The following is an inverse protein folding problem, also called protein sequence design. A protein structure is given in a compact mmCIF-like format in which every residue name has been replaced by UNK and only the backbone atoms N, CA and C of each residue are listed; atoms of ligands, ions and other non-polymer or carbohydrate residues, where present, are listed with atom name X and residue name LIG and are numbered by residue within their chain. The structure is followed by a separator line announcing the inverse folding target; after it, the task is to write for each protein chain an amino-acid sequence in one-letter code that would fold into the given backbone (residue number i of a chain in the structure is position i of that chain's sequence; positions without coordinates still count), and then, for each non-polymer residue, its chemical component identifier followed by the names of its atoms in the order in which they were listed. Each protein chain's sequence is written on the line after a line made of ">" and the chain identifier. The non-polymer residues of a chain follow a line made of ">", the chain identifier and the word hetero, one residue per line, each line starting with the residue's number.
data_IF_163575801801
#
_entry.id   IF_163575801801
#
_cell.length_a   1.000
_cell.length_b   1.000
_cell.length_c   1.000
_cell.angle_alpha   90.00
_cell.angle_beta   90.00
_cell.angle_gamma   90.00
#
_symmetry.space_group_name_H-M   'P 1'
#
loop_
_entity.id
_entity.type
_entity.pdbx_description
1 polymer ?
#
# COMPACT_ATOMS: atom_id res chain seq x y z
N UNK A 1 14.71 -11.38 39.02
CA UNK A 1 15.68 -10.92 38.67
C UNK A 1 15.08 -10.41 36.73
N UNK A 2 15.00 -9.40 36.66
CA UNK A 2 15.08 -9.15 35.48
C UNK A 2 15.99 -10.13 34.12
N UNK A 3 16.26 -9.96 33.43
CA UNK A 3 16.92 -10.55 32.29
C UNK A 3 17.42 -8.97 31.65
N UNK A 4 19.10 -8.80 32.38
CA UNK A 4 19.43 -7.96 31.59
C UNK A 4 20.34 -8.13 30.14
N UNK A 5 19.75 -8.97 29.53
CA UNK A 5 20.34 -9.07 28.03
C UNK A 5 19.19 -9.29 27.32
N UNK A 6 18.72 -8.16 25.63
CA UNK A 6 17.77 -8.64 24.83
C UNK A 6 18.04 -9.35 24.22
N UNK A 7 19.33 -10.27 24.33
CA UNK A 7 19.33 -11.55 23.51
C UNK A 7 19.19 -12.54 24.22
N UNK A 8 18.59 -12.30 25.52
CA UNK A 8 17.94 -13.46 26.50
C UNK A 8 16.37 -13.49 26.01
N UNK A 9 15.67 -12.75 26.49
CA UNK A 9 14.76 -12.11 25.97
C UNK A 9 14.25 -12.60 24.38
N UNK A 10 15.18 -12.24 23.68
CA UNK A 10 14.67 -12.95 22.74
C UNK A 10 14.48 -14.92 21.85
N UNK A 11 15.58 -15.00 22.71
CA UNK A 11 15.45 -16.21 23.02
C UNK A 11 14.50 -17.22 24.12
N UNK A 12 14.05 -16.71 24.95
CA UNK A 12 12.92 -16.48 25.78
C UNK A 12 11.71 -16.98 24.50
N UNK A 13 11.15 -15.88 24.28
CA UNK A 13 10.19 -15.59 23.24
C UNK A 13 10.30 -16.57 22.10
N UNK A 14 11.27 -17.22 21.75
CA UNK A 14 11.79 -18.07 20.30
C UNK A 14 11.22 -19.61 21.24
N UNK A 15 11.33 -19.27 22.43
CA UNK A 15 11.36 -20.95 23.12
C UNK A 15 9.26 -20.99 23.44
N UNK A 16 8.79 -19.94 23.75
CA UNK A 16 7.41 -19.79 24.53
C UNK A 16 6.84 -19.94 22.88
N UNK A 17 7.19 -19.84 21.70
CA UNK A 17 6.28 -19.10 20.54
C UNK A 17 6.81 -20.36 19.19
N UNK A 18 7.98 -21.13 19.87
CA UNK A 18 8.57 -22.01 18.30
C UNK A 18 7.52 -23.64 18.80
N UNK A 19 6.43 -23.73 19.58
CA UNK A 19 6.04 -25.09 19.89
C UNK A 19 4.84 -25.42 19.05
N UNK A 20 4.44 -24.33 18.61
CA UNK A 20 2.86 -24.53 17.96
C UNK A 20 2.97 -24.48 16.00
N UNK A 21 4.06 -24.30 15.68
CA UNK A 21 4.75 -24.48 14.21
C UNK A 21 5.14 -25.66 13.62
N UNK A 22 5.03 -26.26 14.88
CA UNK A 22 5.99 -27.53 14.74
C UNK A 22 5.31 -29.24 14.18
N UNK A 23 4.12 -28.88 14.25
CA UNK A 23 3.00 -30.32 13.88
C UNK A 23 2.11 -29.92 12.88
N UNK A 24 2.47 -29.06 11.76
CA UNK A 24 2.30 -28.80 10.64
C UNK A 24 2.82 -28.95 9.05
N UNK A 25 4.07 -29.10 9.33
CA UNK A 25 5.13 -28.95 8.30
C UNK A 25 5.62 -30.02 7.90
N UNK A 26 5.14 -31.48 8.30
CA UNK A 26 5.77 -32.53 8.38
C UNK A 26 4.71 -33.75 6.82
N UNK A 27 3.81 -33.21 6.45
CA UNK A 27 2.72 -33.89 5.82
C UNK A 27 2.39 -33.21 4.68
N UNK A 28 3.47 -32.69 3.20
CA UNK A 28 3.29 -32.36 2.28
C UNK A 28 4.86 -32.27 1.34
N UNK A 29 4.96 -34.01 1.09
CA UNK A 29 5.64 -34.25 0.06
C UNK A 29 4.94 -35.24 -1.14
N UNK A 30 5.08 -34.60 -1.84
CA UNK A 30 4.47 -35.44 -3.18
C UNK A 30 2.73 -35.60 -3.59
N UNK A 31 2.65 -34.35 -4.43
CA UNK A 31 1.75 -35.03 -5.76
C UNK A 31 1.61 -34.18 -6.57
N UNK A 32 1.83 -34.22 -8.07
CA UNK A 32 1.37 -33.64 -9.24
C UNK A 32 0.28 -33.07 -9.41
N UNK A 33 0.08 -31.75 -10.28
CA UNK A 33 -0.25 -31.65 -11.35
C UNK A 33 -2.08 -31.55 -11.36
N UNK A 34 -2.91 -30.63 -11.91
CA UNK A 34 -3.98 -29.99 -11.48
C UNK A 34 -5.29 -30.65 -11.87
N UNK A 35 -6.44 -30.60 -11.17
CA UNK A 35 -7.55 -30.90 -11.98
C UNK A 35 -8.62 -30.09 -11.36
N UNK A 36 -9.62 -29.50 -11.63
CA UNK A 36 -11.09 -28.49 -11.61
C UNK A 36 -11.93 -29.58 -11.07
N UNK A 37 -12.88 -28.97 -9.79
CA UNK A 37 -13.84 -29.30 -9.67
C UNK A 37 -13.99 -28.89 -8.11
N UNK A 38 -14.95 -27.58 -7.85
CA UNK A 38 -16.14 -27.13 -7.30
C UNK A 38 -15.59 -27.97 -5.98
N UNK A 39 -15.78 -26.77 -4.91
CA UNK A 39 -16.05 -26.73 -3.16
C UNK A 39 -16.48 -25.33 -2.74
N UNK A 40 -17.86 -25.38 -2.90
CA UNK A 40 -18.83 -24.38 -2.24
C UNK A 40 -18.38 -24.21 -0.58
N UNK A 41 -18.16 -22.77 -0.69
CA UNK A 41 -18.04 -22.18 0.58
C UNK A 41 -19.28 -21.00 0.82
N UNK A 42 -20.20 -21.38 1.40
CA UNK A 42 -20.86 -20.31 2.00
C UNK A 42 -20.83 -18.60 2.47
N UNK A 43 -21.34 -18.37 1.83
CA UNK A 43 -22.21 -16.57 1.39
C UNK A 43 -22.66 -16.18 2.62
N UNK A 44 -22.12 -15.31 3.60
CA UNK A 44 -22.36 -14.83 4.66
C UNK A 44 -21.46 -13.73 5.59
N UNK A 45 -21.50 -12.59 4.63
CA UNK A 45 -22.03 -11.08 5.59
C UNK A 45 -22.57 -10.15 4.27
N UNK A 46 -23.38 -9.45 4.74
CA UNK A 46 -24.09 -8.20 4.03
C UNK A 46 -22.89 -7.05 4.00
N UNK A 47 -22.34 -6.66 3.28
CA UNK A 47 -21.76 -5.70 2.99
C UNK A 47 -21.85 -4.52 1.92
N UNK A 48 -23.21 -3.16 1.96
CA UNK A 48 -23.33 -3.02 1.09
C UNK A 48 -22.27 -2.34 0.17
N UNK A 49 -21.74 -2.49 -1.09
CA UNK A 49 -20.39 -1.77 -1.96
C UNK A 49 -21.27 -1.10 -2.91
N UNK A 50 -21.14 0.40 -2.35
CA UNK A 50 -21.50 1.66 -3.13
C UNK A 50 -20.13 1.18 -4.51
N UNK A 51 -20.74 0.34 -5.91
CA UNK A 51 -20.33 0.10 -6.71
C UNK A 51 -19.56 1.60 -7.22
N UNK A 52 -18.48 2.34 -6.67
CA UNK A 52 -17.66 2.80 -7.25
C UNK A 52 -17.07 3.10 -8.69
N UNK A 53 -17.74 3.21 -9.71
CA UNK A 53 -17.59 2.68 -10.86
C UNK A 53 -16.49 3.61 -11.69
N UNK A 54 -15.26 3.75 -10.87
CA UNK A 54 -14.55 4.30 -11.50
C UNK A 54 -12.77 3.20 -11.82
N UNK A 55 -13.30 1.91 -11.29
CA UNK A 55 -12.11 0.78 -11.79
C UNK A 55 -11.89 0.71 -12.82
N UNK A 56 -12.17 1.69 -13.56
CA UNK A 56 -11.98 1.45 -15.44
C UNK A 56 -10.82 1.29 -15.86
N UNK A 57 -10.12 0.46 -15.82
CA UNK A 57 -8.40 -0.14 -16.83
C UNK A 57 -7.67 0.11 -15.86
N UNK A 58 -7.63 0.39 -14.86
CA UNK A 58 -5.70 0.43 -13.55
C UNK A 58 -5.48 -0.72 -12.91
N UNK A 59 -6.54 -1.96 -13.08
CA UNK A 59 -6.53 -2.86 -12.56
C UNK A 59 -5.28 -4.49 -12.98
N UNK A 60 -4.93 -3.83 -13.96
CA UNK A 60 -3.83 -4.48 -14.79
C UNK A 60 -2.10 -3.57 -15.24
N UNK A 61 -1.95 -2.52 -14.27
CA UNK A 61 -0.51 -2.37 -14.26
C UNK A 61 0.23 -3.45 -13.76
N UNK A 62 1.06 -3.91 -14.81
CA UNK A 62 1.89 -4.88 -14.68
C UNK A 62 3.09 -4.57 -13.25
N UNK A 63 3.15 -3.38 -12.90
CA UNK A 63 3.84 -3.39 -12.05
C UNK A 63 3.57 -3.64 -10.43
N UNK A 64 1.88 -3.38 -10.25
CA UNK A 64 1.12 -3.83 -9.13
C UNK A 64 1.53 -5.27 -8.72
N UNK A 65 1.44 -5.94 -9.73
CA UNK A 65 1.51 -7.40 -9.52
C UNK A 65 3.47 -7.48 -9.46
N UNK A 66 4.62 -7.40 -9.76
CA UNK A 66 5.51 -7.26 -9.52
C UNK A 66 6.36 -6.95 -8.13
N UNK A 67 5.39 -5.43 -8.09
CA UNK A 67 5.51 -5.11 -6.38
C UNK A 67 4.39 -5.02 -5.68
N UNK A 68 3.85 -6.59 -5.60
CA UNK A 68 2.62 -6.72 -4.57
C UNK A 68 2.77 -6.65 -3.51
N UNK A 69 3.99 -6.42 -3.08
CA UNK A 69 4.50 -6.44 -1.23
C UNK A 69 4.14 -4.44 -1.23
N UNK A 70 4.95 -4.11 -1.90
CA UNK A 70 5.21 -2.77 -1.98
C UNK A 70 3.33 -1.90 -1.97
N UNK A 71 2.88 -2.95 -3.10
CA UNK A 71 1.31 -2.52 -3.35
C UNK A 71 0.59 -2.86 -1.89
N UNK A 72 0.83 -3.62 -1.21
CA UNK A 72 -0.05 -4.25 0.07
C UNK A 72 0.62 -3.06 1.02
N UNK A 73 1.40 -2.56 1.27
CA UNK A 73 2.03 -1.37 2.23
C UNK A 73 0.75 -0.07 1.77
N UNK A 74 0.39 0.19 0.39
CA UNK A 74 -0.31 1.25 0.18
C UNK A 74 -1.60 0.91 0.67
N UNK A 75 -2.16 -0.76 0.51
CA UNK A 75 -3.70 -0.62 0.81
C UNK A 75 -3.78 -0.79 2.11
N UNK A 76 -2.62 -1.19 3.28
CA UNK A 76 -2.45 -0.99 5.04
C UNK A 76 -2.59 0.55 5.07
N UNK A 77 -1.84 1.56 4.47
CA UNK A 77 -2.09 2.70 4.73
C UNK A 77 -3.52 3.14 4.28
N UNK A 78 -4.11 2.54 3.11
CA UNK A 78 -5.91 3.46 2.83
C UNK A 78 -7.05 3.16 4.18
N UNK A 79 -6.58 1.39 4.07
CA UNK A 79 -7.32 1.23 5.49
C UNK A 79 -6.95 1.39 6.71
N UNK A 80 -5.70 2.11 7.24
CA UNK A 80 -5.34 3.08 8.53
C UNK A 80 -5.77 4.14 8.41
N UNK A 81 -6.13 4.49 7.48
CA UNK A 81 -6.38 6.04 6.92
C UNK A 81 -8.31 5.84 7.43
N UNK A 82 -9.10 5.05 6.85
CA UNK A 82 -10.20 5.01 6.99
C UNK A 82 -10.16 4.70 8.97
N UNK A 83 -9.79 4.03 8.93
CA UNK A 83 -9.47 3.31 10.79
C UNK A 83 -9.37 4.77 11.44
N UNK A 84 -8.44 5.46 10.72
CA UNK A 84 -8.17 6.49 12.31
C UNK A 84 -9.75 7.55 12.49
N UNK A 85 -10.44 7.57 11.22
CA UNK A 85 -11.65 8.63 11.30
C UNK A 85 -12.45 7.96 11.80
N UNK A 86 -12.57 6.39 12.22
CA UNK A 86 -13.34 5.70 12.84
C UNK A 86 -13.18 5.61 14.14
N UNK A 87 -11.98 5.56 14.29
CA UNK A 87 -11.59 5.69 16.59
C UNK A 87 -10.81 6.81 16.70
N UNK A 88 -10.45 7.66 15.69
CA UNK A 88 -10.07 8.99 16.29
C UNK A 88 -9.95 10.04 14.94
N UNK A 89 -11.20 10.37 15.42
CA UNK A 89 -11.54 11.39 14.33
C UNK A 89 -11.03 13.05 14.33
N UNK A 90 -10.91 13.16 16.21
CA UNK A 90 -9.92 14.77 16.48
C UNK A 90 -8.72 14.85 16.18
N UNK A 91 -8.05 13.73 15.89
CA UNK A 91 -6.63 12.97 16.18
C UNK A 91 -6.04 13.24 14.48
N UNK A 92 -7.41 13.01 13.35
CA UNK A 92 -7.11 13.37 12.22
C UNK A 92 -6.04 14.31 11.49
N UNK A 93 -5.81 15.05 11.85
CA UNK A 93 -4.70 16.20 11.76
C UNK A 93 -3.41 15.41 11.15
N UNK A 94 -3.00 14.77 11.51
CA UNK A 94 -2.11 13.67 11.34
C UNK A 94 -1.94 12.90 9.89
N UNK A 95 -3.30 12.63 9.46
CA UNK A 95 -3.41 12.55 7.78
C UNK A 95 -3.42 13.35 6.98
N UNK A 96 -3.76 14.50 7.84
CA UNK A 96 -3.72 15.66 6.88
C UNK A 96 -2.21 16.07 6.70
N UNK A 97 -1.49 16.21 7.77
CA UNK A 97 0.46 16.51 7.31
C UNK A 97 0.55 14.79 7.07
N UNK A 98 0.56 13.81 6.74
CA UNK A 98 1.06 12.99 5.92
C UNK A 98 0.31 13.02 4.33
N UNK A 99 -0.83 13.55 4.13
CA UNK A 99 -1.18 13.96 3.13
C UNK A 99 0.08 15.01 2.33
N UNK A 100 0.37 15.82 2.95
CA UNK A 100 0.78 16.95 2.42
C UNK A 100 2.45 16.80 2.31
N UNK A 101 2.82 15.73 3.24
CA UNK A 101 4.14 15.26 3.26
C UNK A 101 4.11 14.30 1.77
N UNK A 102 3.34 13.85 1.15
CA UNK A 102 2.94 12.93 0.09
C UNK A 102 3.05 14.07 -0.94
N UNK A 103 1.93 14.74 -0.61
CA UNK A 103 2.26 15.80 -1.93
C UNK A 103 3.54 16.30 -2.49
N UNK A 104 4.83 16.93 -1.16
CA UNK A 104 5.69 17.76 -1.43
C UNK A 104 6.20 16.55 -2.12
N UNK A 105 6.47 14.79 -1.46
CA UNK A 105 6.97 13.94 -2.57
C UNK A 105 6.76 13.68 -4.11
N UNK A 106 5.67 13.97 -4.18
CA UNK A 106 5.33 13.45 -5.24
C UNK A 106 5.61 14.49 -6.63
N UNK A 107 6.06 15.92 -6.29
CA UNK A 107 6.27 16.59 -6.80
C UNK A 107 8.26 16.60 -6.70
N UNK A 108 8.58 16.23 -6.41
CA UNK A 108 10.08 16.03 -6.16
C UNK A 108 10.07 14.65 -6.95
N UNK A 109 9.23 13.98 -7.25
CA UNK A 109 9.89 12.69 -7.99
C UNK A 109 9.31 12.88 -9.31
N UNK A 110 8.34 14.15 -9.93
CA UNK A 110 8.15 14.79 -10.95
C UNK A 110 8.81 15.80 -11.42
N UNK A 111 9.51 16.01 -10.61
CA UNK A 111 10.58 17.55 -10.93
C UNK A 111 11.92 16.62 -11.06
N UNK A 112 12.12 15.17 -10.43
CA UNK A 112 13.32 14.80 -10.68
C UNK A 112 13.62 13.63 -11.92
N UNK A 113 12.09 13.03 -12.03
CA UNK A 113 11.64 12.17 -13.74
C UNK A 113 11.76 13.86 -14.26
N UNK A 114 11.36 14.50 -14.48
CA UNK A 114 11.81 15.82 -15.41
C UNK A 114 13.31 15.94 -15.71
N UNK A 115 14.00 16.32 -15.20
CA UNK A 115 15.32 16.84 -14.67
C UNK A 115 15.92 15.01 -15.65
N UNK A 116 15.65 14.05 -15.23
CA UNK A 116 16.32 12.99 -15.94
C UNK A 116 16.32 12.76 -17.44
N UNK A 117 14.96 13.30 -17.45
CA UNK A 117 14.56 13.00 -18.66
C UNK A 117 15.00 14.36 -19.60
N UNK A 118 15.17 14.99 -19.25
CA UNK A 118 16.12 16.36 -20.25
C UNK A 118 17.67 16.03 -20.66
N UNK A 119 18.36 16.02 -19.18
CA UNK A 119 19.44 15.37 -19.30
C UNK A 119 19.61 14.07 -20.32
N UNK A 120 19.05 12.76 -20.27
CA UNK A 120 19.14 11.95 -21.38
C UNK A 120 18.80 12.59 -22.90
N UNK A 121 17.77 13.45 -23.51
CA UNK A 121 17.63 13.77 -24.58
C UNK A 121 19.16 14.95 -24.39
N UNK A 122 19.82 15.70 -23.60
CA UNK A 122 21.21 16.46 -24.23
C UNK A 122 21.85 16.00 -23.82
N UNK A 123 22.23 14.36 -23.54
CA UNK A 123 23.03 13.98 -24.17
C UNK A 123 23.52 12.96 -25.18
N UNK A 124 22.39 13.02 -26.12
CA UNK A 124 22.48 12.32 -27.65
C UNK A 124 22.24 11.35 -27.43
N UNK A 125 22.69 10.64 -28.74
CA UNK A 125 22.18 8.90 -29.40
C UNK A 125 23.07 7.98 -28.21
N UNK A 126 24.26 8.24 -27.54
CA UNK A 126 24.81 7.18 -26.78
C UNK A 126 24.67 7.06 -25.81
N UNK A 127 24.12 7.90 -24.60
CA UNK A 127 23.48 7.20 -23.94
C UNK A 127 22.12 7.23 -23.98
N UNK A 128 21.50 7.29 -24.83
CA UNK A 128 20.13 7.18 -24.81
C UNK A 128 19.69 5.84 -25.58
N UNK A 129 21.12 4.62 -26.08
CA UNK A 129 20.95 3.57 -26.77
C UNK A 129 21.25 2.84 -25.80
N UNK A 130 22.33 2.98 -24.93
CA UNK A 130 22.75 1.91 -23.50
C UNK A 130 22.06 1.96 -22.72
N UNK A 131 21.54 2.69 -22.43
CA UNK A 131 20.36 2.84 -21.07
C UNK A 131 19.15 3.27 -21.70
N UNK A 132 18.85 2.52 -22.34
CA UNK A 132 17.09 2.87 -22.70
C UNK A 132 16.22 2.38 -22.26
N UNK A 133 16.32 1.23 -22.12
CA UNK A 133 15.49 0.12 -21.37
C UNK A 133 15.24 0.62 -19.94
N UNK A 134 16.82 1.41 -19.30
CA UNK A 134 16.47 1.69 -17.63
C UNK A 134 16.06 2.94 -17.33
N UNK A 135 15.97 3.52 -18.54
CA UNK A 135 15.33 5.22 -18.33
C UNK A 135 14.29 4.59 -18.10
N UNK A 136 13.38 3.58 -19.19
CA UNK A 136 12.19 3.46 -19.10
C UNK A 136 11.85 2.47 -18.01
N UNK A 137 12.40 1.71 -17.52
CA UNK A 137 12.15 1.16 -16.16
C UNK A 137 12.30 2.09 -15.12
N UNK A 138 12.79 3.10 -14.81
CA UNK A 138 12.89 3.87 -13.85
C UNK A 138 11.64 4.87 -14.37
N UNK A 139 11.07 5.49 -15.41
CA UNK A 139 10.14 6.36 -15.80
C UNK A 139 8.80 5.58 -14.91
N UNK A 140 8.68 4.52 -15.89
CA UNK A 140 7.58 3.32 -15.01
C UNK A 140 7.58 2.94 -13.50
N UNK A 141 8.21 3.13 -12.78
CA UNK A 141 8.35 3.01 -11.34
C UNK A 141 8.16 3.98 -10.95
N UNK A 142 9.21 5.60 -11.64
CA UNK A 142 8.44 6.48 -11.04
C UNK A 142 7.14 7.35 -11.08
N UNK A 143 6.34 7.20 -12.13
CA UNK A 143 4.78 6.83 -12.56
C UNK A 143 3.87 5.79 -11.74
N UNK A 144 4.56 4.94 -11.25
CA UNK A 144 3.84 3.52 -10.43
C UNK A 144 3.52 4.44 -9.07
N UNK A 145 5.05 4.92 -8.46
CA UNK A 145 4.54 5.37 -6.86
C UNK A 145 3.98 6.76 -6.75
N UNK A 146 4.36 7.79 -7.73
CA UNK A 146 3.19 8.92 -8.17
C UNK A 146 1.87 8.38 -7.64
N UNK A 147 1.39 7.39 -8.79
CA UNK A 147 0.13 6.94 -8.98
C UNK A 147 -0.29 6.62 -7.61
N UNK A 148 0.59 5.57 -6.75
CA UNK A 148 0.07 5.35 -5.48
C UNK A 148 -0.17 6.12 -4.49
N UNK A 149 0.86 7.68 -4.39
CA UNK A 149 0.82 8.21 -3.55
C UNK A 149 -0.27 9.14 -3.91
N UNK A 150 -0.90 9.16 -5.14
CA UNK A 150 -1.90 9.82 -5.28
C UNK A 150 -3.15 9.49 -5.02
N UNK A 151 -3.36 8.49 -4.94
CA UNK A 151 -4.20 7.24 -4.37
C UNK A 151 -4.60 7.56 -3.07
N UNK A 152 -3.76 7.73 -1.99
CA UNK A 152 -3.43 7.65 -0.53
C UNK A 152 -4.06 9.33 0.29
N UNK A 153 -3.53 10.27 -1.09
CA UNK A 153 -3.99 11.71 -1.06
C UNK A 153 -5.34 11.81 -1.47
N UNK A 154 -5.90 11.49 -2.56
CA UNK A 154 -7.41 11.30 -2.53
C UNK A 154 -8.17 10.93 -1.50
N UNK A 155 -7.90 9.93 -1.08
CA UNK A 155 -8.54 9.07 -0.18
C UNK A 155 -8.52 9.76 1.57
N UNK A 156 -7.39 10.43 1.28
CA UNK A 156 -7.13 11.71 3.19
C UNK A 156 -8.13 12.73 2.81
N UNK A 157 -8.14 13.43 1.45
CA UNK A 157 -8.87 14.58 1.28
C UNK A 157 -10.33 14.36 1.47
N UNK A 158 -10.93 13.12 0.78
CA UNK A 158 -12.45 12.23 0.84
C UNK A 158 -12.94 12.73 2.22
N UNK A 159 -11.55 11.70 2.91
CA UNK A 159 -12.39 11.20 4.62
C UNK A 159 -12.05 12.37 5.41
N UNK A 160 -11.55 13.82 4.94
CA UNK A 160 -11.00 15.08 5.59
C UNK A 160 -12.94 15.50 5.79
N UNK A 161 -13.30 15.83 4.38
CA UNK A 161 -14.62 16.25 4.12
C UNK A 161 -15.81 15.41 4.91
N UNK A 162 -15.83 14.04 4.58
CA UNK A 162 -16.61 12.97 5.65
C UNK A 162 -16.60 13.58 7.08
N UNK A 163 -15.04 13.84 7.78
CA UNK A 163 -14.92 13.92 8.71
C UNK A 163 -15.78 15.40 9.41
N UNK A 164 -15.20 16.00 8.63
CA UNK A 164 -15.94 17.64 8.72
C UNK A 164 -17.16 17.65 9.05
N UNK A 165 -18.45 17.13 7.94
CA UNK A 165 -18.93 16.91 7.65
C UNK A 165 -20.00 16.22 8.96
N UNK A 166 -19.73 15.02 9.60
CA UNK A 166 -20.03 14.31 10.92
C UNK A 166 -19.66 15.28 11.95
N UNK A 167 -18.77 16.28 11.89
CA UNK A 167 -18.55 17.00 13.33
C UNK A 167 -19.56 18.16 13.18
N UNK A 168 -20.02 18.65 11.70
CA UNK A 168 -20.85 19.94 11.78
C UNK A 168 -22.64 19.02 12.41
N UNK A 169 -23.19 17.80 11.94
CA UNK A 169 -24.18 17.09 12.65
C UNK A 169 -24.36 16.91 13.96
N UNK A 170 -23.27 16.66 14.61
CA UNK A 170 -23.03 16.21 15.86
C UNK A 170 -23.39 17.43 16.84
N UNK A 171 -22.76 18.50 15.99
CA UNK A 171 -23.21 19.62 16.48
C UNK A 171 -24.23 20.49 16.56
N UNK A 172 -25.15 20.42 15.47
CA UNK A 172 -26.70 20.65 15.28
C UNK A 172 -27.53 20.18 15.94
N UNK A 173 -27.13 18.59 16.66
CA UNK A 173 -28.00 18.01 17.56
C UNK A 173 -27.83 18.33 18.89
N UNK A 174 -26.67 18.93 19.13
CA UNK A 174 -26.27 19.44 20.69
C UNK A 174 -27.00 20.79 20.80
#
# INVERSE_FOLDING_TARGET
>A
MKPSNPMQQLQQWKANNGKSNKLKNELVKSANQPNSGLVKNTQGNVGSETKNKSQGKLYANPLSFKFAQLSRQFKLILDSNRKCLEVYPDDFHHKLKMRDEMVDLIDRLKAGGKLLNALAKSQGITFCRDNQSTLKDFNQANDYLIHKFGEVIKQIEQLQVENIEKQKLINEEK
#
